data_IF_030108776031
#
_entry.id   IF_030108776031
#
_cell.length_a   1.000
_cell.length_b   1.000
_cell.length_c   1.000
_cell.angle_alpha   90.00
_cell.angle_beta   90.00
_cell.angle_gamma   90.00
#
_symmetry.space_group_name_H-M   'P 1'
#
loop_
_entity.id
_entity.type
_entity.pdbx_description
1 polymer ?
#
# COMPACT_ATOMS: atom_id res chain seq x y z
N UNK A 1 49.00 40.76 -0.39
CA UNK A 1 49.06 39.42 -1.30
C UNK A 1 48.25 38.57 -0.18
N UNK A 2 47.03 38.66 -0.01
CA UNK A 2 46.11 37.65 0.68
C UNK A 2 45.64 36.21 -0.17
N UNK A 3 46.11 35.12 0.43
CA UNK A 3 45.31 34.14 0.22
C UNK A 3 43.99 33.69 1.33
N UNK A 4 43.36 34.10 0.37
CA UNK A 4 42.06 33.65 1.33
C UNK A 4 41.82 32.64 1.46
N UNK A 5 41.12 32.27 2.97
CA UNK A 5 41.13 31.20 3.60
C UNK A 5 39.54 30.25 2.87
N UNK A 6 40.11 29.18 1.97
CA UNK A 6 39.12 28.61 1.47
C UNK A 6 38.55 27.17 2.29
N UNK A 7 39.29 27.03 3.67
CA UNK A 7 39.03 26.06 4.53
C UNK A 7 37.65 26.38 5.35
N UNK A 8 37.16 27.31 5.27
CA UNK A 8 35.41 27.88 6.11
C UNK A 8 34.51 27.41 5.63
N UNK A 9 34.70 26.83 4.22
CA UNK A 9 33.49 26.23 3.46
C UNK A 9 33.64 24.50 3.69
N UNK A 10 34.28 23.75 4.43
CA UNK A 10 33.76 22.65 4.79
C UNK A 10 33.10 22.32 6.20
N UNK A 11 32.61 21.77 6.41
CA UNK A 11 31.52 21.06 7.86
C UNK A 11 30.51 21.90 8.21
N UNK A 12 29.09 22.10 7.09
CA UNK A 12 27.87 21.89 8.19
C UNK A 12 27.92 20.86 8.09
N UNK A 13 27.83 20.25 9.39
CA UNK A 13 27.75 19.00 10.15
C UNK A 13 25.97 18.81 9.70
N UNK A 14 25.31 17.89 8.95
CA UNK A 14 24.22 17.61 8.49
C UNK A 14 23.87 17.95 9.91
N UNK A 15 22.76 18.64 9.64
CA UNK A 15 21.91 18.56 11.46
C UNK A 15 20.93 17.46 11.42
N UNK A 16 21.49 16.63 12.65
CA UNK A 16 21.22 15.69 12.91
C UNK A 16 19.52 15.89 13.47
N UNK A 17 18.47 15.79 12.79
CA UNK A 17 17.38 15.98 13.19
C UNK A 17 17.14 14.78 14.05
N UNK A 18 17.41 13.81 14.30
CA UNK A 18 17.69 12.89 14.98
C UNK A 18 17.50 13.27 16.18
N UNK A 19 16.51 13.91 17.18
CA UNK A 19 16.02 14.18 18.37
C UNK A 19 16.17 12.86 19.84
N UNK A 20 16.88 12.60 20.55
CA UNK A 20 16.92 10.94 20.97
C UNK A 20 15.40 10.74 21.34
N UNK A 21 14.71 9.96 21.39
CA UNK A 21 13.48 10.05 21.31
C UNK A 21 12.40 10.64 20.82
N UNK A 22 12.41 11.30 20.21
CA UNK A 22 11.28 11.86 19.22
C UNK A 22 11.05 10.53 17.68
N UNK A 23 9.83 10.77 17.46
CA UNK A 23 9.35 10.66 16.13
C UNK A 23 10.14 11.48 15.09
N UNK A 24 10.93 10.87 13.91
CA UNK A 24 11.46 11.72 12.55
C UNK A 24 10.33 12.10 11.72
N UNK A 25 10.72 13.50 11.39
CA UNK A 25 9.47 14.65 10.29
C UNK A 25 9.34 13.74 9.41
N UNK A 26 9.64 12.73 9.06
CA UNK A 26 9.45 11.98 7.65
C UNK A 26 8.22 10.94 8.21
N UNK A 27 8.84 10.06 9.30
CA UNK A 27 7.46 9.43 10.06
C UNK A 27 6.72 9.70 10.12
N UNK A 28 6.33 10.98 10.87
CA UNK A 28 5.12 11.95 11.22
C UNK A 28 4.61 12.58 9.80
N UNK A 29 5.12 12.60 8.78
CA UNK A 29 4.62 13.46 7.82
C UNK A 29 4.06 12.29 6.95
N UNK A 30 4.36 10.88 6.80
CA UNK A 30 3.92 9.45 6.53
C UNK A 30 2.45 9.30 7.66
N UNK A 31 2.47 9.40 8.86
CA UNK A 31 1.24 9.10 9.53
C UNK A 31 0.00 10.42 9.25
N UNK A 32 0.50 11.47 9.00
CA UNK A 32 -0.17 12.25 8.42
C UNK A 32 -1.19 12.03 6.86
N UNK A 33 -0.41 11.51 5.96
CA UNK A 33 -0.78 11.13 4.87
C UNK A 33 -1.40 10.03 4.97
N UNK A 34 -1.33 9.23 5.53
CA UNK A 34 -2.09 7.79 5.89
C UNK A 34 -2.95 8.13 6.21
N UNK A 35 -3.39 9.08 7.50
CA UNK A 35 -5.00 9.71 8.00
C UNK A 35 -5.65 10.16 6.98
N UNK A 36 -5.03 10.97 5.82
CA UNK A 36 -5.86 11.73 4.65
C UNK A 36 -6.47 10.37 3.68
N UNK A 37 -5.46 9.20 3.68
CA UNK A 37 -6.08 8.47 2.61
C UNK A 37 -7.07 7.10 3.47
N UNK A 38 -6.97 7.53 4.58
CA UNK A 38 -8.24 6.84 5.50
C UNK A 38 -9.39 7.47 5.69
N UNK A 39 -9.22 8.87 5.43
CA UNK A 39 -10.47 9.65 5.34
C UNK A 39 -11.17 9.85 3.88
N UNK A 40 -10.15 9.56 3.16
CA UNK A 40 -10.44 9.39 1.60
C UNK A 40 -11.56 7.75 1.49
N UNK A 41 -10.74 7.05 1.56
CA UNK A 41 -11.32 5.51 1.46
C UNK A 41 -12.55 5.56 2.35
N UNK A 42 -12.48 6.14 3.97
CA UNK A 42 -13.65 6.53 4.78
C UNK A 42 -14.72 7.24 3.86
N UNK A 43 -14.83 7.98 2.80
CA UNK A 43 -16.01 8.71 2.14
C UNK A 43 -16.18 7.84 1.47
N UNK A 44 -15.28 7.14 0.63
CA UNK A 44 -15.88 6.35 -0.70
C UNK A 44 -16.85 4.85 -0.06
N UNK A 45 -16.32 4.61 1.58
CA UNK A 45 -17.16 3.33 2.09
C UNK A 45 -18.27 3.79 2.20
N UNK A 46 -18.84 5.09 2.85
CA UNK A 46 -19.38 6.02 3.64
C UNK A 46 -20.52 6.12 1.91
N UNK A 47 -19.68 6.43 0.80
CA UNK A 47 -20.61 6.52 -0.08
C UNK A 47 -21.10 4.92 -0.62
N UNK A 48 -20.65 4.42 -0.61
CA UNK A 48 -20.93 2.81 -1.10
C UNK A 48 -22.23 2.95 0.31
N UNK A 49 -21.95 2.12 0.89
CA UNK A 49 -23.42 1.78 2.40
C UNK A 49 -24.17 2.97 1.92
N UNK A 50 -24.52 4.14 1.42
CA UNK A 50 -25.10 5.36 1.39
C UNK A 50 -26.07 4.46 0.11
N UNK A 51 -25.22 4.45 -1.24
CA UNK A 51 -26.28 3.57 -2.03
C UNK A 51 -26.62 2.49 -1.79
N UNK A 52 -26.20 1.56 -1.08
CA UNK A 52 -26.00 0.04 -0.73
C UNK A 52 -27.79 0.27 -0.24
N UNK A 53 -27.88 1.02 0.92
CA UNK A 53 -28.65 1.22 1.86
C UNK A 53 -30.02 1.95 1.31
N UNK A 54 -29.90 2.32 -0.07
CA UNK A 54 -31.13 2.97 -0.87
C UNK A 54 -31.61 2.04 -1.68
N UNK A 55 -30.77 1.02 -2.04
CA UNK A 55 -31.42 -0.19 -3.13
C UNK A 55 -32.08 -1.11 -2.28
N UNK A 56 -32.99 -1.28 -3.10
CA UNK A 56 -34.36 -2.70 -3.08
C UNK A 56 -33.80 -4.05 -2.50
N UNK A 57 -32.89 -4.30 -3.86
CA UNK A 57 -32.09 -5.32 -3.56
C UNK A 57 -30.33 -5.36 -3.33
N UNK A 58 -29.71 -6.01 -3.24
CA UNK A 58 -28.27 -5.47 -2.98
C UNK A 58 -27.63 -6.84 -3.28
N UNK A 59 -26.78 -7.61 -4.02
CA UNK A 59 -26.57 -6.59 -5.33
C UNK A 59 -27.60 -6.83 -6.23
N UNK A 60 -27.82 -5.62 -7.04
CA UNK A 60 -29.09 -6.23 -8.30
C UNK A 60 -28.59 -7.71 -8.93
N UNK A 61 -30.10 -8.37 -9.29
CA UNK A 61 -30.25 -9.58 -9.65
C UNK A 61 -29.60 -9.92 -11.02
N UNK A 62 -29.44 -8.75 -11.72
CA UNK A 62 -28.71 -8.47 -13.43
C UNK A 62 -27.01 -8.20 -13.37
N UNK A 63 -26.37 -8.58 -12.31
CA UNK A 63 -24.94 -8.82 -11.97
C UNK A 63 -24.47 -10.09 -11.41
N UNK A 64 -22.93 -9.99 -12.43
CA UNK A 64 -22.29 -11.53 -11.67
C UNK A 64 -21.92 -11.57 -10.62
N UNK A 65 -22.36 -12.86 -10.25
CA UNK A 65 -21.69 -12.84 -8.86
C UNK A 65 -20.07 -12.79 -8.31
N UNK A 66 -19.88 -11.99 -7.69
CA UNK A 66 -18.20 -11.78 -7.24
C UNK A 66 -18.06 -13.25 -6.89
N UNK A 67 -16.66 -13.85 -6.96
CA UNK A 67 -16.09 -15.03 -6.28
C UNK A 67 -15.68 -14.87 -4.87
N UNK A 68 -16.06 -14.85 -4.04
CA UNK A 68 -15.60 -14.69 -2.75
C UNK A 68 -14.19 -15.73 -2.44
N UNK A 69 -14.46 -16.78 -3.04
CA UNK A 69 -13.06 -17.70 -2.36
C UNK A 69 -12.21 -17.35 -3.62
N UNK A 70 -12.36 -16.36 -4.08
CA UNK A 70 -10.95 -15.83 -5.40
C UNK A 70 -10.42 -14.58 -4.81
N UNK A 71 -11.58 -13.56 -4.59
CA UNK A 71 -11.07 -12.59 -3.33
C UNK A 71 -10.50 -13.19 -2.10
N UNK A 72 -10.78 -14.71 -1.60
CA UNK A 72 -10.25 -14.55 -0.16
C UNK A 72 -8.78 -15.04 -0.62
N UNK A 73 -8.17 -15.76 -1.68
CA UNK A 73 -7.06 -15.95 -2.28
C UNK A 73 -6.26 -14.57 -2.20
N UNK A 74 -6.74 -13.74 -2.80
CA UNK A 74 -6.17 -12.62 -3.27
C UNK A 74 -5.58 -11.70 -1.52
N UNK A 75 -6.38 -11.84 -0.60
CA UNK A 75 -6.61 -11.41 0.64
C UNK A 75 -5.47 -12.36 1.02
N UNK A 76 -5.35 -13.60 1.24
CA UNK A 76 -4.25 -14.71 1.91
C UNK A 76 -3.00 -13.72 1.28
N UNK A 77 -2.93 -13.91 -0.26
CA UNK A 77 -1.64 -13.41 -0.60
C UNK A 77 -1.30 -11.90 -0.63
N UNK A 78 -1.71 -10.77 -0.13
CA UNK A 78 -1.82 -9.11 0.59
C UNK A 78 -1.15 -9.71 1.69
N UNK A 79 -2.03 -9.93 2.44
CA UNK A 79 -1.68 -10.45 3.85
C UNK A 79 -0.72 -11.05 4.62
N UNK A 80 -0.26 -12.12 3.55
CA UNK A 80 1.53 -12.63 3.22
C UNK A 80 2.09 -11.91 3.18
N UNK A 81 2.28 -10.70 2.15
CA UNK A 81 3.21 -10.28 1.68
C UNK A 81 3.38 -8.63 2.66
N UNK A 82 2.20 -8.69 3.97
CA UNK A 82 2.49 -7.82 4.67
C UNK A 82 3.44 -8.79 6.04
N UNK A 83 3.38 -9.42 6.19
CA UNK A 83 4.20 -10.12 7.05
C UNK A 83 5.55 -10.01 6.50
N UNK A 84 5.62 -10.87 5.07
CA UNK A 84 7.01 -10.47 4.64
C UNK A 84 7.50 -9.21 4.71
N UNK A 85 6.78 -8.02 4.28
CA UNK A 85 7.17 -6.92 4.74
C UNK A 85 8.06 -6.17 6.32
N UNK A 86 6.87 -6.85 6.88
CA UNK A 86 7.29 -6.66 8.77
C UNK A 86 8.84 -7.94 9.18
N UNK A 87 8.99 -8.91 8.10
CA UNK A 87 10.31 -9.47 8.17
C UNK A 87 11.58 -8.72 7.89
N UNK A 88 11.39 -7.96 6.55
CA UNK A 88 12.10 -6.96 6.18
C UNK A 88 12.77 -5.47 7.45
N UNK A 89 11.61 -5.08 7.90
CA UNK A 89 11.75 -4.08 8.98
C UNK A 89 12.48 -4.72 10.06
N UNK A 90 12.62 -5.90 10.39
CA UNK A 90 13.10 -6.53 11.38
C UNK A 90 14.46 -6.88 11.34
N UNK A 91 14.61 -7.40 9.97
CA UNK A 91 16.09 -7.26 9.16
C UNK A 91 16.72 -6.31 9.33
N UNK A 92 16.19 -5.02 8.92
CA UNK A 92 17.21 -3.82 9.06
C UNK A 92 17.54 -3.57 10.26
N UNK A 93 16.19 -3.59 11.00
CA UNK A 93 16.99 -3.31 12.58
C UNK A 93 17.70 -4.21 13.00
N UNK A 94 18.09 -5.28 12.58
CA UNK A 94 19.49 -6.12 13.38
C UNK A 94 20.14 -6.34 12.31
N UNK A 95 20.57 -5.07 10.97
CA UNK A 95 21.57 -4.57 10.43
C UNK A 95 21.57 -5.64 9.42
N UNK A 96 20.95 -6.60 9.01
CA UNK A 96 20.87 -7.26 7.76
C UNK A 96 19.99 -7.18 6.51
N UNK A 97 20.97 -6.98 6.01
CA UNK A 97 20.95 -5.95 4.92
C UNK A 97 20.82 -7.06 3.31
N UNK A 98 21.15 -8.33 3.99
CA UNK A 98 20.55 -9.49 2.62
C UNK A 98 19.27 -10.13 2.93
N UNK A 99 18.81 -9.81 4.14
CA UNK A 99 17.62 -10.29 4.52
C UNK A 99 16.31 -9.39 3.98
N UNK A 100 16.79 -8.04 4.30
CA UNK A 100 16.19 -6.97 4.54
C UNK A 100 16.04 -6.95 2.51
N UNK A 101 16.98 -7.04 1.54
CA UNK A 101 16.62 -7.31 0.45
C UNK A 101 15.55 -8.42 -0.18
N UNK A 102 15.84 -10.03 0.72
CA UNK A 102 15.15 -10.69 0.26
C UNK A 102 13.67 -11.01 0.52
N UNK A 103 13.26 -10.10 1.68
CA UNK A 103 11.80 -9.83 2.34
C UNK A 103 11.65 -8.76 1.70
N UNK A 104 11.89 -7.79 1.06
CA UNK A 104 11.26 -6.43 0.44
C UNK A 104 11.03 -6.94 -1.07
N UNK A 105 11.88 -8.23 -2.09
CA UNK A 105 11.95 -8.70 -3.03
C UNK A 105 10.59 -9.51 -3.24
N UNK A 106 10.16 -10.06 -1.50
CA UNK A 106 9.08 -10.97 -1.78
C UNK A 106 7.90 -10.28 -1.85
N UNK A 107 8.06 -9.42 -0.95
CA UNK A 107 6.79 -8.48 -0.60
C UNK A 107 5.96 -8.39 -1.53
N UNK A 108 7.34 -7.34 -2.65
CA UNK A 108 7.34 -6.91 -4.00
C UNK A 108 6.39 -7.86 -4.61
N UNK A 109 7.13 -9.32 -5.09
CA UNK A 109 6.52 -10.41 -5.66
C UNK A 109 4.75 -10.33 -5.67
N UNK A 110 4.59 -10.79 -4.45
CA UNK A 110 3.29 -10.63 -4.30
C UNK A 110 2.37 -9.72 -3.93
N UNK A 111 2.46 -8.43 -4.39
CA UNK A 111 2.40 -7.08 -4.06
C UNK A 111 2.08 -7.18 -5.75
N UNK A 112 2.81 -8.18 -6.75
CA UNK A 112 2.55 -7.80 -8.15
C UNK A 112 1.54 -9.11 -8.89
N UNK A 113 1.92 -10.01 -7.94
CA UNK A 113 1.11 -10.92 -7.99
C UNK A 113 -0.90 -10.70 -7.97
N UNK A 114 -0.37 -10.21 -6.86
CA UNK A 114 -2.37 -9.60 -6.29
C UNK A 114 -2.74 -8.55 -7.35
N UNK A 115 -1.77 -7.69 -7.89
CA UNK A 115 -2.23 -6.47 -9.13
C UNK A 115 -2.71 -7.10 -10.52
N UNK A 116 -1.63 -8.56 -10.37
CA UNK A 116 -2.22 -9.06 -11.72
C UNK A 116 -3.21 -10.18 -11.64
N UNK A 117 -3.13 -10.29 -10.73
CA UNK A 117 -4.67 -11.56 -10.28
C UNK A 117 -5.79 -10.50 -10.20
N UNK A 118 -6.19 -9.24 -9.70
CA UNK A 118 -6.67 -8.37 -9.69
C UNK A 118 -7.45 -7.94 -11.12
N UNK A 119 -6.53 -7.81 -12.22
CA UNK A 119 -6.84 -7.15 -13.71
C UNK A 119 -7.07 -8.09 -14.18
N UNK A 120 -7.00 -9.65 -14.19
CA UNK A 120 -7.55 -11.23 -14.61
C UNK A 120 -8.92 -10.58 -14.07
N UNK A 121 -9.03 -10.79 -13.10
CA UNK A 121 -10.89 -10.93 -12.16
C UNK A 121 -11.61 -9.62 -13.10
N UNK A 122 -11.06 -8.08 -13.59
CA UNK A 122 -11.47 -7.36 -13.85
C UNK A 122 -11.71 -7.56 -15.58
N UNK A 123 -10.94 -8.23 -16.16
CA UNK A 123 -11.33 -8.86 -17.55
C UNK A 123 -12.28 -9.49 -17.25
N UNK A 124 -12.43 -10.53 -16.72
CA UNK A 124 -13.13 -11.76 -16.61
C UNK A 124 -14.46 -11.27 -16.34
N UNK A 125 -15.02 -10.00 -15.36
CA UNK A 125 -15.80 -9.23 -15.02
C UNK A 125 -16.55 -8.32 -15.96
N UNK A 126 -16.03 -8.08 -17.42
CA UNK A 126 -16.01 -7.50 -17.93
C UNK A 126 -16.24 -8.14 -19.55
N UNK A 127 -15.84 -9.53 -19.32
CA UNK A 127 -16.60 -10.23 -20.25
C UNK A 127 -17.70 -10.93 -20.03
N UNK A 128 -18.21 -11.09 -19.00
CA UNK A 128 -19.63 -11.22 -18.18
C UNK A 128 -20.38 -9.78 -18.18
N UNK A 129 -19.93 -8.31 -19.09
CA UNK A 129 -20.78 -7.22 -19.12
C UNK A 129 -21.02 -6.53 -17.71
N UNK A 130 -20.42 -6.90 -16.80
CA UNK A 130 -19.94 -6.12 -15.87
C UNK A 130 -19.38 -4.86 -15.83
N UNK A 131 -19.32 -3.52 -16.42
CA UNK A 131 -18.32 -2.54 -16.45
C UNK A 131 -18.52 -1.36 -15.77
N UNK A 132 -17.88 -0.18 -15.66
CA UNK A 132 -17.89 0.78 -14.60
C UNK A 132 -18.99 1.54 -14.92
N UNK A 133 -19.97 1.36 -16.40
CA UNK A 133 -21.08 2.17 -16.51
C UNK A 133 -22.33 1.22 -16.20
N UNK A 134 -22.24 -0.14 -16.11
CA UNK A 134 -23.14 -1.20 -16.43
C UNK A 134 -24.41 -1.03 -15.07
N UNK A 135 -23.94 -0.21 -14.23
CA UNK A 135 -25.10 0.18 -13.22
C UNK A 135 -24.27 0.58 -11.78
N UNK A 136 -25.09 0.73 -11.25
CA UNK A 136 -24.38 1.51 -9.68
C UNK A 136 -23.38 0.59 -9.02
N UNK A 137 -24.11 -1.22 -8.88
CA UNK A 137 -23.03 -1.59 -8.38
C UNK A 137 -21.60 -2.18 -9.05
N UNK A 138 -21.85 -1.97 -10.34
CA UNK A 138 -20.69 -1.91 -11.08
C UNK A 138 -19.53 -0.46 -10.70
N UNK A 139 -20.31 0.40 -11.02
CA UNK A 139 -19.89 1.78 -10.40
C UNK A 139 -19.32 1.67 -9.20
N UNK A 140 -19.59 1.69 -8.56
CA UNK A 140 -18.81 1.31 -6.89
C UNK A 140 -18.11 0.33 -6.96
N UNK A 141 -18.38 -0.78 -7.50
CA UNK A 141 -17.11 -1.51 -7.22
C UNK A 141 -16.06 -1.49 -7.90
N UNK A 142 -15.89 -0.74 -9.16
CA UNK A 142 -14.58 -0.71 -9.83
C UNK A 142 -13.92 0.75 -9.28
N UNK A 143 -15.14 1.63 -8.66
CA UNK A 143 -14.16 3.10 -7.65
C UNK A 143 -13.80 2.23 -6.88
N UNK A 144 -14.33 1.55 -5.76
CA UNK A 144 -13.84 0.85 -4.67
C UNK A 144 -12.58 0.32 -4.73
N UNK A 145 -12.42 -1.00 -5.55
CA UNK A 145 -11.35 -1.39 -5.79
C UNK A 145 -10.15 -0.93 -6.78
N UNK A 146 -10.50 -0.48 -7.55
CA UNK A 146 -9.71 0.30 -8.46
C UNK A 146 -8.83 1.39 -7.69
N UNK A 147 -9.20 2.12 -6.62
CA UNK A 147 -8.34 3.05 -5.92
C UNK A 147 -7.85 2.47 -5.26
N UNK A 148 -8.22 1.44 -4.58
CA UNK A 148 -6.92 0.34 -4.02
C UNK A 148 -6.47 -0.30 -4.47
N UNK A 149 -6.67 -0.40 -6.13
CA UNK A 149 -5.32 -1.18 -6.93
C UNK A 149 -4.59 -0.29 -7.34
N UNK A 150 -4.91 1.04 -7.34
CA UNK A 150 -4.37 2.49 -7.67
C UNK A 150 -2.93 2.13 -6.60
N UNK A 151 -3.54 2.19 -5.54
CA UNK A 151 -2.68 2.44 -3.89
C UNK A 151 -1.98 1.23 -3.93
N UNK A 152 -2.24 0.15 -4.12
CA UNK A 152 -1.58 -1.14 -4.21
C UNK A 152 -0.29 -0.98 -4.54
N UNK A 153 -0.57 -0.07 -6.29
CA UNK A 153 0.61 -0.38 -7.44
C UNK A 153 1.15 1.01 -7.06
N UNK A 154 0.92 1.96 -6.40
CA UNK A 154 2.12 2.94 -5.63
C UNK A 154 2.80 2.75 -4.42
N UNK A 155 2.25 1.59 -3.50
CA UNK A 155 2.73 1.22 -2.64
C UNK A 155 4.02 0.02 -3.21
N UNK A 156 3.83 -0.59 -4.79
CA UNK A 156 4.64 -1.33 -4.92
C UNK A 156 5.51 -0.46 -5.50
N UNK A 157 5.37 0.40 -6.28
CA UNK A 157 6.84 1.22 -6.96
C UNK A 157 7.38 1.86 -5.82
N UNK A 158 6.74 2.58 -4.74
CA UNK A 158 7.27 2.66 -3.38
C UNK A 158 8.35 1.54 -3.18
N UNK A 159 7.48 0.38 -2.40
CA UNK A 159 8.83 -0.54 -2.22
C UNK A 159 10.35 -1.03 -2.86
N UNK A 160 9.83 -1.12 -4.38
CA UNK A 160 10.64 -1.09 -5.39
C UNK A 160 11.83 -0.11 -5.29
N UNK A 161 11.61 1.41 -5.26
CA UNK A 161 12.35 2.35 -4.68
C UNK A 161 13.71 1.79 -3.72
N UNK A 162 12.61 1.69 -2.12
CA UNK A 162 13.49 0.79 -1.21
C UNK A 162 14.06 0.14 -1.62
N UNK A 163 13.36 -0.95 -2.44
CA UNK A 163 14.52 -2.13 -2.82
C UNK A 163 15.88 -1.77 -3.19
N UNK A 164 15.79 -0.93 -4.56
CA UNK A 164 16.45 -0.72 -5.27
C UNK A 164 18.00 0.59 -4.66
N UNK A 165 17.37 1.30 -3.47
CA UNK A 165 18.10 1.86 -2.82
C UNK A 165 19.04 0.86 -1.26
N UNK A 166 18.05 -0.47 -1.01
CA UNK A 166 18.33 -1.32 -0.18
C UNK A 166 19.63 -2.25 -1.39
N UNK A 167 19.59 -2.47 -2.05
CA UNK A 167 21.25 -3.15 -2.98
C UNK A 167 22.28 -2.05 -3.11
N UNK A 168 21.75 -0.93 -3.05
CA UNK A 168 22.99 -0.06 -3.40
C UNK A 168 23.49 0.19 -1.77
N UNK A 169 23.04 -0.25 -0.74
CA UNK A 169 23.45 -0.43 1.25
C UNK A 169 23.79 0.97 1.64
N UNK A 170 22.41 1.40 1.22
CA UNK A 170 22.38 2.89 1.75
C UNK A 170 21.13 3.01 3.26
N UNK A 171 20.83 1.96 3.73
CA UNK A 171 20.06 1.45 5.07
C UNK A 171 21.24 0.83 6.08
N UNK A 172 20.57 1.40 7.32
CA UNK A 172 21.59 1.14 8.04
C UNK A 172 20.68 0.67 9.33
N UNK A 173 20.76 -0.19 10.44
CA UNK A 173 19.88 -0.15 12.02
C UNK A 173 19.85 1.01 12.77
N UNK A 174 20.44 1.95 12.62
CA UNK A 174 20.14 3.58 12.73
C UNK A 174 19.37 4.25 11.76
N UNK A 175 19.82 4.29 10.08
CA UNK A 175 19.13 5.17 9.02
C UNK A 175 18.20 4.27 8.27
N UNK A 176 17.03 4.41 8.63
CA UNK A 176 15.98 3.22 7.62
C UNK A 176 14.44 3.37 8.02
N UNK A 177 14.23 4.70 8.01
CA UNK A 177 13.28 6.07 8.19
C UNK A 177 12.25 5.05 7.07
N UNK A 178 13.26 5.55 6.06
CA UNK A 178 12.25 5.24 4.54
C UNK A 178 11.57 3.23 4.62
N UNK A 179 12.27 2.57 4.96
CA UNK A 179 11.70 1.14 4.89
C UNK A 179 10.80 1.42 6.12
N UNK A 180 10.60 1.30 7.00
CA UNK A 180 9.22 1.50 7.98
C UNK A 180 8.20 2.77 7.38
N UNK A 181 8.72 3.76 6.85
CA UNK A 181 7.67 4.41 6.15
C UNK A 181 6.94 3.71 4.71
N UNK A 182 7.70 2.85 3.90
CA UNK A 182 7.35 2.02 3.40
C UNK A 182 6.48 0.65 3.95
N UNK A 183 6.62 -0.05 4.94
CA UNK A 183 5.75 -0.91 5.70
C UNK A 183 4.76 -0.32 6.15
N UNK A 184 4.41 1.29 6.84
CA UNK A 184 3.02 1.33 7.41
C UNK A 184 2.27 1.95 6.19
N UNK A 185 2.93 2.38 4.84
CA UNK A 185 1.80 2.69 3.79
C UNK A 185 1.46 1.22 3.20
N UNK A 186 2.12 0.26 3.46
CA UNK A 186 1.96 -0.77 2.92
C UNK A 186 0.80 -1.67 3.69
N UNK A 187 0.93 -1.56 4.99
CA UNK A 187 -0.20 -2.19 6.25
C UNK A 187 -1.08 -2.02 5.92
N UNK A 188 -1.21 -0.33 5.65
CA UNK A 188 -2.52 0.57 5.24
C UNK A 188 -3.49 0.00 4.30
N UNK A 189 -2.64 0.10 3.06
CA UNK A 189 -3.11 -0.61 1.79
C UNK A 189 -3.81 -2.11 2.37
N UNK A 190 -3.48 -2.82 2.59
CA UNK A 190 -3.74 -4.19 2.83
C UNK A 190 -4.80 -4.49 4.30
N UNK A 191 -5.21 -3.21 5.28
CA UNK A 191 -6.14 -3.29 6.23
C UNK A 191 -7.44 -2.38 5.24
N UNK A 192 -7.10 -1.34 4.23
CA UNK A 192 -8.40 -1.18 3.25
C UNK A 192 -8.52 -2.10 2.71
N UNK A 193 -7.72 -3.40 1.97
CA UNK A 193 -8.10 -4.59 1.11
C UNK A 193 -9.34 -5.61 2.09
N UNK A 194 -9.26 -5.35 3.39
CA UNK A 194 -9.56 -6.60 4.33
C UNK A 194 -10.91 -5.55 4.75
N UNK A 195 -11.35 -4.83 4.54
CA UNK A 195 -12.31 -3.74 4.42
C UNK A 195 -13.26 -4.03 3.12
N UNK A 196 -12.36 -3.89 2.16
CA UNK A 196 -13.58 -3.99 0.79
C UNK A 196 -13.60 -5.40 0.29
N UNK A 197 -12.73 -6.63 0.96
CA UNK A 197 -13.33 -7.77 0.97
C UNK A 197 -14.17 -8.26 1.70
N UNK A 198 -14.36 -7.94 2.94
CA UNK A 198 -15.46 -7.86 3.54
C UNK A 198 -16.71 -7.30 3.59
N UNK A 199 -16.82 -5.88 2.55
CA UNK A 199 -17.78 -5.21 2.25
C UNK A 199 -18.52 -5.67 0.83
N UNK A 200 -17.42 -6.10 0.23
CA UNK A 200 -17.79 -6.29 -1.27
C UNK A 200 -18.40 -7.79 -1.60
N UNK A 201 -17.12 -9.14 -0.84
CA UNK A 201 -17.62 -10.17 -1.12
C UNK A 201 -18.19 -10.60 -0.26
N UNK A 202 -18.27 -10.46 0.84
CA UNK A 202 -19.22 -11.22 2.06
C UNK A 202 -19.97 -10.70 2.47
N UNK A 203 -20.83 -9.64 2.52
CA UNK A 203 -21.64 -8.88 2.75
C UNK A 203 -22.57 -8.72 1.50
N UNK A 204 -21.83 -8.88 0.64
CA UNK A 204 -23.48 -9.67 -0.44
C UNK A 204 -24.65 -9.74 -0.41
#
# INVERSE_FOLDING_TARGET
>A
MAVADTAALQERPAEDHHKPGGISYSLLGMVLFIASEVMFFGGLFGAYFTIRSAAPEWPPPDNPHLSAPYAAVLTAILVTSSVTMQFGVWAIRKNNQRRLILWLAVSLLLGAIFLAMQALEYANLIEEGMTLSSGVFGSTFYTLTGFHGAHVAGGAAFILIVLLRARSGQFTARYHDTVEMASYYWHFVDVVWIGLFSTIYLLQ
#
